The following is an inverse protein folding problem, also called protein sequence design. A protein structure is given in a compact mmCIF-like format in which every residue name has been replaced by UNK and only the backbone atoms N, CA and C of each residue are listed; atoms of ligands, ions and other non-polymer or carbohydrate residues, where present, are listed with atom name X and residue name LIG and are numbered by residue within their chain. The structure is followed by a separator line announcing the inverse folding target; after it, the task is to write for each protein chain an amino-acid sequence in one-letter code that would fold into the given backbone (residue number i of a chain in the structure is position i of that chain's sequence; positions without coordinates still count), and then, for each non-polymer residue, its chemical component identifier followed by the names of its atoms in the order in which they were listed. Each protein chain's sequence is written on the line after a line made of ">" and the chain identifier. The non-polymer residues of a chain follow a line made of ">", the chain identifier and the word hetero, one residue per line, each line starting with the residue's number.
data_IF_682937107707
#
_entry.id   IF_682937107707
#
_cell.length_a   1.000
_cell.length_b   1.000
_cell.length_c   1.000
_cell.angle_alpha   90.00
_cell.angle_beta   90.00
_cell.angle_gamma   90.00
#
_symmetry.space_group_name_H-M   'P 1'
#
loop_
_entity.id
_entity.type
_entity.pdbx_description
1 polymer ?
#
# COMPACT_ATOMS: atom_id res chain seq x y z
N UNK A 1 9.40 10.05 -14.35
CA UNK A 1 10.05 9.01 -15.09
C UNK A 1 11.38 8.78 -15.19
N UNK A 2 12.20 9.63 -15.52
CA UNK A 2 13.99 10.15 -15.48
C UNK A 2 14.13 9.43 -13.88
N UNK A 3 13.37 10.22 -12.90
CA UNK A 3 13.78 9.97 -11.67
C UNK A 3 13.42 8.38 -11.19
N UNK A 4 12.52 7.90 -11.84
CA UNK A 4 12.71 6.08 -11.96
C UNK A 4 13.43 5.54 -12.18
N UNK A 5 13.80 6.10 -12.95
CA UNK A 5 15.22 4.92 -13.92
C UNK A 5 16.47 4.62 -13.09
N UNK A 6 16.28 5.64 -11.94
CA UNK A 6 17.62 5.51 -11.13
C UNK A 6 17.51 3.99 -10.31
N UNK A 7 16.43 3.65 -10.32
CA UNK A 7 16.11 2.30 -9.40
C UNK A 7 16.29 1.03 -10.46
N UNK A 8 17.46 1.33 -11.42
CA UNK A 8 18.35 0.49 -12.03
C UNK A 8 18.43 -1.05 -11.58
N UNK A 9 17.86 -2.78 -12.19
CA UNK A 9 17.53 -3.44 -11.72
C UNK A 9 16.60 -3.68 -10.67
N UNK A 10 15.79 -2.83 -10.37
CA UNK A 10 14.49 -3.03 -10.04
C UNK A 10 13.24 -3.37 -10.45
N UNK A 11 12.27 -4.58 -10.14
CA UNK A 11 11.64 -4.44 -11.13
C UNK A 11 9.89 -3.16 -10.53
N UNK A 12 9.43 -2.13 -11.08
CA UNK A 12 8.71 -1.64 -10.37
C UNK A 12 7.01 -1.20 -11.23
N UNK A 13 6.18 -1.44 -10.45
CA UNK A 13 4.59 -1.54 -10.80
C UNK A 13 3.87 -0.08 -10.16
N UNK A 14 3.64 1.05 -11.13
CA UNK A 14 3.31 2.33 -10.57
C UNK A 14 1.83 2.02 -11.04
N UNK A 15 1.21 2.64 -9.82
CA UNK A 15 -0.51 2.78 -10.22
C UNK A 15 -0.53 4.13 -10.55
N UNK A 16 -1.41 4.50 -11.86
CA UNK A 16 -1.39 5.78 -12.25
C UNK A 16 -2.89 6.59 -11.15
N UNK A 17 -2.30 7.73 -11.01
CA UNK A 17 -3.52 8.72 -10.90
C UNK A 17 -4.31 9.14 -11.10
N UNK A 18 -5.92 8.41 -10.65
CA UNK A 18 -7.22 8.94 -11.13
C UNK A 18 -7.69 7.92 -12.30
N UNK A 19 -6.57 6.92 -12.12
CA UNK A 19 -7.40 5.46 -13.23
C UNK A 19 -6.74 4.01 -12.45
N UNK A 20 -7.29 2.95 -13.16
CA UNK A 20 -7.52 2.07 -12.24
C UNK A 20 -5.84 1.22 -12.96
N UNK A 21 -5.18 1.91 -13.92
CA UNK A 21 -4.07 1.19 -14.45
C UNK A 21 -2.90 1.33 -13.55
N UNK A 22 -2.10 0.47 -14.36
CA UNK A 22 -1.05 0.28 -13.69
C UNK A 22 0.38 -0.49 -14.80
N UNK A 23 1.51 0.52 -14.73
CA UNK A 23 2.37 0.87 -15.52
C UNK A 23 3.68 0.07 -15.19
N UNK A 24 4.37 -1.24 -15.94
CA UNK A 24 5.16 -2.17 -15.22
C UNK A 24 6.32 -1.67 -15.88
N UNK A 25 7.54 -1.56 -15.30
CA UNK A 25 8.82 -1.70 -15.67
C UNK A 25 9.36 -3.26 -15.76
N UNK A 26 9.39 -3.72 -17.33
CA UNK A 26 9.80 -5.15 -17.44
C UNK A 26 10.95 -4.96 -17.87
N UNK A 27 11.95 -3.86 -18.23
CA UNK A 27 13.25 -4.30 -18.87
C UNK A 27 14.47 -4.93 -17.74
N UNK A 28 14.66 -6.12 -18.09
CA UNK A 28 15.63 -6.76 -17.36
C UNK A 28 14.80 -8.28 -16.64
N UNK A 29 13.81 -7.98 -16.49
CA UNK A 29 12.90 -9.33 -15.84
C UNK A 29 11.71 -9.89 -17.14
N UNK A 30 12.28 -9.77 -18.34
CA UNK A 30 11.24 -10.65 -19.31
C UNK A 30 11.57 -12.05 -18.95
N UNK A 31 10.61 -12.68 -18.56
CA UNK A 31 9.74 -14.28 -18.10
C UNK A 31 9.93 -14.41 -16.50
N UNK A 32 10.29 -13.05 -16.01
CA UNK A 32 10.23 -13.20 -14.56
C UNK A 32 8.64 -13.57 -13.64
N UNK A 33 8.43 -14.73 -13.11
CA UNK A 33 7.48 -15.07 -12.50
C UNK A 33 5.96 -14.20 -11.97
N UNK A 34 7.15 -13.16 -11.49
CA UNK A 34 6.51 -12.33 -10.47
C UNK A 34 5.38 -10.86 -11.69
N UNK A 35 6.19 -10.37 -12.47
CA UNK A 35 6.03 -10.44 -14.14
C UNK A 35 4.99 -10.53 -14.41
N UNK A 36 4.93 -12.04 -14.52
CA UNK A 36 3.76 -12.68 -15.63
C UNK A 36 2.48 -13.00 -14.34
N UNK A 37 2.68 -12.93 -12.98
CA UNK A 37 1.57 -12.97 -12.13
C UNK A 37 0.89 -11.47 -11.98
N UNK A 38 1.57 -10.28 -12.04
CA UNK A 38 1.26 -8.88 -12.36
C UNK A 38 0.46 -8.79 -13.33
N UNK A 39 0.91 -9.25 -14.22
CA UNK A 39 -0.54 -9.39 -15.97
C UNK A 39 -1.26 -10.10 -16.17
N UNK A 40 -1.04 -11.20 -14.86
CA UNK A 40 -2.46 -12.29 -14.93
C UNK A 40 -3.64 -11.86 -14.02
N UNK A 41 -3.10 -10.85 -13.12
CA UNK A 41 -3.89 -10.46 -11.89
C UNK A 41 -4.70 -9.32 -11.90
N UNK A 42 -3.70 -8.60 -12.96
CA UNK A 42 -4.37 -6.93 -13.22
C UNK A 42 -5.04 -7.10 -14.65
N UNK A 43 -4.77 -8.11 -15.50
CA UNK A 43 -5.60 -8.62 -16.82
C UNK A 43 -5.20 -7.13 -17.57
N UNK A 44 -6.20 -6.19 -18.44
CA UNK A 44 -6.82 -5.18 -18.64
C UNK A 44 -6.24 -4.22 -18.17
N UNK A 45 -5.44 -4.02 -16.90
CA UNK A 45 -4.97 -2.77 -16.24
C UNK A 45 -3.22 -2.46 -16.20
N UNK A 46 -3.19 -3.99 -16.41
CA UNK A 46 -1.32 -4.21 -16.99
C UNK A 46 -0.89 -3.51 -18.35
N UNK A 47 -0.02 -2.49 -17.81
CA UNK A 47 0.54 -1.87 -19.13
C UNK A 47 2.37 -1.94 -19.32
N UNK A 48 2.73 -1.94 -20.36
CA UNK A 48 4.40 -1.78 -19.87
C UNK A 48 4.49 -0.18 -19.91
N UNK A 49 5.34 0.07 -19.28
CA UNK A 49 6.03 1.33 -19.19
C UNK A 49 6.85 1.86 -20.24
N UNK A 50 7.63 0.46 -21.10
CA UNK A 50 8.95 1.03 -21.67
C UNK A 50 8.02 1.40 -22.97
N UNK A 51 8.75 2.37 -23.69
CA UNK A 51 8.10 3.27 -25.06
C UNK A 51 6.91 3.97 -24.67
N UNK A 52 6.82 4.22 -23.60
CA UNK A 52 5.47 5.46 -23.51
C UNK A 52 6.00 6.41 -23.06
N UNK A 53 5.20 7.50 -23.81
CA UNK A 53 5.83 9.02 -23.89
C UNK A 53 4.51 9.96 -23.39
N UNK A 54 3.57 9.44 -22.45
CA UNK A 54 2.51 10.29 -22.24
C UNK A 54 3.23 10.75 -20.97
N UNK A 55 2.15 11.45 -19.95
CA UNK A 55 2.11 11.78 -18.32
C UNK A 55 2.01 10.32 -17.63
N UNK A 56 2.61 9.71 -16.88
CA UNK A 56 1.89 9.17 -16.13
C UNK A 56 2.15 10.15 -14.50
N UNK A 57 0.62 9.79 -13.91
CA UNK A 57 0.80 10.78 -12.75
C UNK A 57 0.66 9.41 -11.68
N UNK A 58 1.58 9.25 -10.89
CA UNK A 58 1.95 8.67 -9.88
C UNK A 58 1.14 8.68 -8.57
N UNK A 59 0.30 7.51 -7.48
CA UNK A 59 -0.18 7.76 -6.65
C UNK A 59 1.06 6.67 -5.63
N UNK A 60 0.87 5.92 -6.09
CA UNK A 60 2.61 4.88 -5.57
C UNK A 60 3.34 4.31 -6.62
N UNK A 61 4.34 3.56 -5.96
CA UNK A 61 4.99 2.96 -6.87
C UNK A 61 5.71 1.98 -6.05
N UNK A 62 5.71 0.82 -6.08
CA UNK A 62 6.68 -0.45 -5.46
C UNK A 62 7.65 -1.11 -7.02
N UNK A 63 8.85 -1.35 -6.10
CA UNK A 63 9.83 -2.17 -6.70
C UNK A 63 10.73 -3.15 -5.59
N UNK A 64 11.00 -3.70 -6.41
CA UNK A 64 12.20 -5.10 -5.70
C UNK A 64 13.42 -4.57 -5.80
N UNK A 65 14.07 -4.92 -4.50
CA UNK A 65 15.32 -4.30 -4.22
C UNK A 65 16.33 -5.56 -4.38
N UNK A 66 16.85 -5.75 -5.66
CA UNK A 66 17.41 -7.04 -6.29
C UNK A 66 19.24 -6.60 -5.81
N UNK A 67 20.13 -7.83 -6.12
CA UNK A 67 21.26 -7.83 -5.54
C UNK A 67 22.05 -7.01 -6.73
N UNK A 68 22.74 -5.74 -6.09
CA UNK A 68 23.29 -4.67 -6.91
C UNK A 68 22.69 -3.55 -7.00
N UNK A 69 21.71 -3.28 -6.61
CA UNK A 69 20.81 -2.26 -5.88
C UNK A 69 21.75 -1.31 -5.07
N UNK A 70 21.89 0.00 -5.18
CA UNK A 70 22.61 1.17 -4.87
C UNK A 70 21.28 1.71 -3.54
N UNK A 71 20.73 1.34 -2.85
CA UNK A 71 19.45 0.96 -2.05
C UNK A 71 19.24 2.32 -1.12
N UNK A 72 20.72 2.39 -0.57
CA UNK A 72 20.46 3.90 0.24
C UNK A 72 20.35 4.98 -0.55
N UNK A 73 21.22 5.14 -1.87
CA UNK A 73 21.15 6.17 -2.96
C UNK A 73 19.63 6.53 -3.19
N UNK A 74 18.70 5.26 -3.28
CA UNK A 74 17.79 5.17 -3.49
C UNK A 74 16.49 5.45 -2.54
N UNK A 75 16.93 5.45 -1.48
CA UNK A 75 16.36 6.01 -0.55
C UNK A 75 16.60 7.43 -0.20
N UNK A 76 17.83 7.97 -0.19
CA UNK A 76 18.25 9.37 -0.43
C UNK A 76 17.55 10.22 -1.51
N UNK A 77 17.38 9.80 -2.57
CA UNK A 77 16.62 10.29 -3.57
C UNK A 77 15.58 10.92 -3.57
N UNK A 78 14.59 9.64 -3.20
CA UNK A 78 13.28 9.99 -2.92
C UNK A 78 12.44 10.57 -1.47
N UNK A 79 13.74 9.95 -0.99
CA UNK A 79 13.19 10.67 1.05
C UNK A 79 12.82 11.63 0.88
N UNK A 80 12.55 13.25 -0.20
CA UNK A 80 11.96 14.50 -0.04
C UNK A 80 10.22 14.26 -0.05
N UNK A 81 10.06 13.40 -0.82
CA UNK A 81 8.57 13.27 -1.60
C UNK A 81 8.07 12.15 -1.32
N UNK A 82 8.30 10.88 -0.59
CA UNK A 82 7.76 9.78 -0.16
C UNK A 82 8.38 9.31 1.36
N UNK A 83 7.71 8.63 1.58
CA UNK A 83 7.28 7.29 2.85
C UNK A 83 7.71 6.01 1.99
N UNK A 84 8.73 5.76 2.73
CA UNK A 84 9.62 4.39 2.08
C UNK A 84 9.10 3.26 2.85
N UNK A 85 8.63 2.44 2.61
CA UNK A 85 8.12 1.17 3.23
C UNK A 85 8.52 -0.47 2.94
N UNK A 86 9.15 -0.71 3.84
CA UNK A 86 9.94 -1.83 3.63
C UNK A 86 9.21 -3.00 4.07
N UNK A 87 9.06 -4.12 3.28
CA UNK A 87 8.34 -5.17 2.89
C UNK A 87 8.81 -6.59 2.98
N UNK A 88 8.25 -7.54 2.87
CA UNK A 88 9.28 -8.59 2.87
C UNK A 88 9.76 -9.46 1.70
N UNK A 89 10.44 -10.24 1.69
CA UNK A 89 10.68 -10.35 0.16
C UNK A 89 11.58 -9.52 -0.61
N UNK A 90 12.17 -8.21 0.13
CA UNK A 90 12.92 -7.13 -0.51
C UNK A 90 12.13 -6.44 -1.46
N UNK A 91 10.53 -6.38 -1.34
CA UNK A 91 9.77 -5.25 -2.02
C UNK A 91 9.66 -4.21 -1.39
N UNK A 92 9.58 -2.91 -1.71
CA UNK A 92 9.91 -1.61 -1.36
C UNK A 92 8.40 -1.03 -1.92
N UNK A 93 7.84 -0.10 -0.92
CA UNK A 93 6.59 0.49 -1.73
C UNK A 93 6.63 2.10 -1.28
N UNK A 94 6.66 2.58 -2.04
CA UNK A 94 7.10 4.59 -2.60
C UNK A 94 5.57 4.92 -2.18
N UNK A 95 5.48 6.01 -1.01
CA UNK A 95 3.97 6.44 -0.85
C UNK A 95 4.39 8.06 -0.74
N UNK A 96 3.95 8.38 -1.64
CA UNK A 96 3.86 9.81 -1.68
C UNK A 96 3.59 10.67 0.08
N UNK A 97 4.38 11.65 0.46
CA UNK A 97 4.42 11.97 1.70
C UNK A 97 3.05 12.74 2.16
N UNK A 98 2.63 12.87 3.03
CA UNK A 98 1.14 13.79 3.46
C UNK A 98 0.19 12.41 3.39
N UNK A 99 0.13 11.42 2.01
CA UNK A 99 -1.10 10.67 1.95
C UNK A 99 -0.56 9.18 3.34
N UNK A 100 -1.44 8.74 3.72
CA UNK A 100 -1.99 7.34 4.26
C UNK A 100 -3.26 6.84 4.24
N UNK A 101 -3.57 5.86 5.00
CA UNK A 101 -5.25 5.16 5.09
C UNK A 101 -5.06 6.07 6.08
N UNK A 102 -4.80 6.61 7.23
CA UNK A 102 -5.60 7.57 8.05
C UNK A 102 -6.29 8.99 7.47
N UNK A 103 -5.05 9.93 6.57
CA UNK A 103 -5.36 10.89 6.00
C UNK A 103 -6.50 10.66 4.99
N UNK A 104 -6.57 9.57 4.08
CA UNK A 104 -7.71 9.51 3.51
C UNK A 104 -8.84 9.50 3.96
N UNK A 105 -9.01 8.47 5.40
CA UNK A 105 -10.04 8.57 6.23
C UNK A 105 -10.58 10.08 6.59
N UNK A 106 -9.51 10.84 7.03
CA UNK A 106 -10.02 12.29 7.64
C UNK A 106 -10.90 12.72 6.87
N UNK A 107 -9.98 13.28 5.19
CA UNK A 107 -10.52 13.34 4.17
C UNK A 107 -11.92 13.38 3.87
N UNK A 108 -12.06 11.95 4.08
CA UNK A 108 -13.54 12.08 3.70
C UNK A 108 -14.60 11.78 4.78
N UNK A 109 -14.05 11.98 5.75
CA UNK A 109 -15.05 11.66 6.81
C UNK A 109 -15.57 13.64 6.70
N UNK A 110 -14.43 14.16 6.60
CA UNK A 110 -14.60 15.57 6.48
C UNK A 110 -15.57 16.49 5.56
N UNK A 111 -15.46 15.78 4.13
CA UNK A 111 -16.21 15.72 3.11
C UNK A 111 -17.70 15.24 3.26
N UNK A 112 -17.39 14.04 3.86
CA UNK A 112 -19.17 13.72 4.03
C UNK A 112 -19.76 13.80 5.27
N UNK A 113 -18.96 14.99 6.38
CA UNK A 113 -19.87 15.26 7.55
C UNK A 113 -19.83 14.64 8.82
N UNK A 114 -18.99 13.28 8.98
CA UNK A 114 -18.83 12.24 9.70
C UNK A 114 -18.01 12.25 10.58
N UNK A 115 -18.63 12.78 12.12
CA UNK A 115 -17.65 12.62 12.71
C UNK A 115 -16.60 11.19 13.07
N UNK A 116 -15.24 11.16 13.52
CA UNK A 116 -13.87 10.59 13.43
C UNK A 116 -14.17 9.13 14.77
N UNK A 117 -14.86 10.00 15.99
CA UNK A 117 -15.50 8.73 16.55
C UNK A 117 -16.34 8.03 16.94
N UNK A 118 -17.30 8.24 15.33
CA UNK A 118 -18.15 7.56 14.88
C UNK A 118 -17.75 5.95 13.73
N UNK A 119 -16.21 6.72 13.54
CA UNK A 119 -15.48 5.24 12.83
C UNK A 119 -14.88 3.94 13.43
N UNK A 120 -15.21 3.43 12.19
CA UNK A 120 -14.26 1.78 12.77
C UNK A 120 -13.46 1.51 11.52
N UNK A 121 -12.36 1.06 12.17
CA UNK A 121 -11.23 0.67 10.96
C UNK A 121 -10.75 -0.88 11.16
N UNK A 122 -10.67 -1.54 10.98
CA UNK A 122 -10.20 -2.97 11.16
C UNK A 122 -8.89 -3.23 10.39
N UNK A 123 -7.89 -3.38 10.64
CA UNK A 123 -6.26 -3.68 10.00
C UNK A 123 -5.93 -5.32 11.03
N UNK A 124 -4.40 -5.46 10.08
CA UNK A 124 -3.72 -6.61 10.46
C UNK A 124 -2.04 -6.47 10.50
N UNK A 125 -2.02 -5.14 9.81
CA UNK A 125 -0.54 -4.92 9.27
C UNK A 125 0.00 -3.64 9.83
N UNK A 126 1.50 -3.30 9.81
CA UNK A 126 2.59 -2.34 10.25
C UNK A 126 2.06 -1.10 9.62
N UNK A 127 1.13 -0.93 8.22
CA UNK A 127 1.00 -0.02 7.36
C UNK A 127 -0.80 0.45 7.98
N UNK A 128 -1.60 -0.09 8.67
CA UNK A 128 -2.62 -0.02 9.25
C UNK A 128 -2.56 0.73 10.85
N UNK A 129 -1.62 0.91 11.69
CA UNK A 129 -1.33 1.95 12.59
C UNK A 129 -1.63 2.97 12.60
N UNK A 130 -1.50 3.89 11.63
CA UNK A 130 -1.77 5.15 11.70
C UNK A 130 -3.70 5.06 11.49
N UNK A 131 -4.08 4.40 10.63
CA UNK A 131 -5.02 3.92 10.16
C UNK A 131 -6.21 4.08 11.57
N UNK A 132 -5.62 2.74 12.47
CA UNK A 132 -6.67 2.46 13.46
C UNK A 132 -6.04 3.12 14.92
N UNK A 133 -5.29 4.13 15.25
CA UNK A 133 -4.89 5.25 15.97
C UNK A 133 -5.82 6.40 15.65
N UNK A 134 -5.91 6.76 14.53
CA UNK A 134 -6.79 7.96 13.80
C UNK A 134 -8.51 7.80 14.25
N UNK A 135 -9.06 6.95 13.71
CA UNK A 135 -10.65 6.48 14.10
C UNK A 135 -11.18 6.02 15.10
N UNK A 136 -12.48 6.26 15.30
CA UNK A 136 -13.16 6.39 16.24
C UNK A 136 -12.96 4.63 17.44
N UNK A 137 -13.36 3.43 16.71
CA UNK A 137 -12.45 2.29 17.08
C UNK A 137 -11.61 1.03 15.86
N UNK A 138 -10.61 1.61 16.60
CA UNK A 138 -9.15 0.67 15.70
C UNK A 138 -9.59 -0.85 16.08
N UNK A 139 -9.71 -1.74 15.28
CA UNK A 139 -9.82 -3.04 15.34
C UNK A 139 -8.43 -3.75 14.29
N UNK A 140 -8.13 -4.29 15.90
CA UNK A 140 -7.36 -5.18 14.72
C UNK A 140 -7.50 -6.83 14.68
N UNK A 141 -7.37 -7.87 13.66
CA UNK A 141 -7.45 -8.77 13.12
C UNK A 141 -6.77 -10.09 14.13
N UNK A 142 -7.54 -11.04 14.15
CA UNK A 142 -7.00 -12.54 15.48
C UNK A 142 -4.81 -12.49 14.31
N UNK A 143 -5.07 -12.29 13.38
CA UNK A 143 -4.12 -12.81 12.57
C UNK A 143 -3.07 -11.31 12.48
N UNK A 144 -3.01 -10.37 13.24
CA UNK A 144 -2.51 -9.06 13.29
C UNK A 144 -1.29 -9.65 13.81
N UNK A 145 -0.18 -8.71 13.19
CA UNK A 145 1.09 -8.74 14.06
C UNK A 145 1.21 -8.09 15.16
N UNK A 146 2.09 -8.20 16.49
CA UNK A 146 2.03 -7.76 17.35
C UNK A 146 1.35 -6.37 17.69
N UNK A 147 2.33 -5.04 17.61
CA UNK A 147 2.33 -4.20 17.17
C UNK A 147 1.12 -3.44 17.08
N UNK A 148 0.27 -4.24 15.78
CA UNK A 148 -1.13 -3.75 15.58
C UNK A 148 -2.35 -4.26 16.80
N UNK A 149 -1.99 -5.40 17.46
CA UNK A 149 -2.81 -5.83 18.17
C UNK A 149 -2.73 -4.87 19.95
N UNK A 150 -1.14 -4.00 19.89
CA UNK A 150 -1.00 -3.59 20.96
C UNK A 150 -1.73 -2.24 20.95
N UNK A 151 -2.34 -1.61 19.78
CA UNK A 151 -2.65 -0.11 19.80
C UNK A 151 -4.43 -0.43 19.43
N UNK A 152 -5.02 -1.57 19.04
CA UNK A 152 -5.69 -1.65 18.88
C UNK A 152 -6.84 -1.80 20.11
N UNK A 153 -8.42 -0.99 20.01
CA UNK A 153 -9.36 -1.20 20.96
C UNK A 153 -9.75 -2.25 21.16
N UNK A 154 -9.94 -2.72 20.12
CA UNK A 154 -10.57 -4.19 20.16
C UNK A 154 -9.62 -5.25 19.51
N UNK A 155 -9.05 -6.65 19.92
CA UNK A 155 -8.67 -7.32 18.66
C UNK A 155 -9.47 -8.96 18.59
N UNK A 156 -10.38 -8.66 17.06
CA UNK A 156 -10.93 -9.89 16.90
C UNK A 156 -10.83 -11.31 16.69
N UNK A 157 -11.23 -12.28 16.10
CA UNK A 157 -10.79 -13.22 15.68
C UNK A 157 -9.74 -13.43 14.20
N UNK A 158 -9.09 -14.87 13.78
CA UNK A 158 -8.72 -15.00 12.51
C UNK A 158 -9.61 -14.40 11.80
N UNK A 159 -8.83 -14.22 10.26
CA UNK A 159 -9.29 -14.23 8.76
C UNK A 159 -9.81 -15.51 8.79
N UNK A 160 -9.41 -16.65 8.96
CA UNK A 160 -9.73 -18.12 8.73
C UNK A 160 -11.21 -18.28 9.80
N UNK A 161 -11.37 -17.90 10.99
CA UNK A 161 -12.66 -17.63 11.99
C UNK A 161 -13.22 -16.45 12.10
N UNK A 162 -13.89 -15.94 10.61
CA UNK A 162 -14.87 -14.78 10.31
C UNK A 162 -14.74 -13.71 11.67
N UNK A 163 -13.10 -13.31 11.35
CA UNK A 163 -12.61 -12.08 12.11
C UNK A 163 -13.17 -10.48 11.57
N UNK A 164 -13.59 -10.66 11.16
CA UNK A 164 -14.31 -8.93 10.30
C UNK A 164 -15.84 -9.02 11.01
N UNK A 165 -16.67 -10.41 10.79
CA UNK A 165 -17.99 -10.66 10.86
C UNK A 165 -17.97 -10.48 12.52
N UNK A 166 -17.19 -10.96 13.08
CA UNK A 166 -17.21 -10.79 14.50
C UNK A 166 -16.93 -10.05 15.26
N UNK A 167 -16.30 -8.75 14.73
CA UNK A 167 -16.00 -7.81 15.06
C UNK A 167 -17.05 -6.82 14.65
N UNK A 168 -17.71 -7.02 13.48
CA UNK A 168 -19.22 -6.14 13.24
C UNK A 168 -19.94 -6.47 14.48
N UNK A 169 -20.37 -7.83 14.69
CA UNK A 169 -20.88 -8.08 15.43
C UNK A 169 -21.16 -7.65 17.24
N UNK A 170 -19.87 -7.23 17.37
CA UNK A 170 -18.88 -7.23 18.68
C UNK A 170 -19.66 -5.40 18.93
N UNK A 171 -19.28 -4.53 17.72
CA UNK A 171 -20.14 -3.46 17.94
C UNK A 171 -21.47 -3.19 17.39
N UNK A 172 -21.95 -3.91 17.30
CA UNK A 172 -23.26 -4.30 17.09
C UNK A 172 -23.51 -3.65 15.60
N UNK A 173 -22.82 -3.59 14.39
CA UNK A 173 -23.36 -3.22 13.21
C UNK A 173 -23.97 -4.64 12.14
N UNK A 174 -23.84 -5.62 12.66
CA UNK A 174 -24.77 -6.33 11.93
C UNK A 174 -25.18 -7.31 13.09
#
# INVERSE_FOLDING_TARGET
>A
YEMLRSLVGSEMCIRDRGSTDYWIDDEGFENDPYVDYLFESLGEHAHIIRGYDGEIRINKFSADVIDGTDYERVKAEFADDFLILEHVENVVEFVPKGTSKATGIKWLCNHLDIPLDETYAIGDSVNDLEMLESVGHGIAMGNSMPPVKEIAEYVTSDISDDGVKNALKHYGLI
#
